data_IF_173541503494
#
_entry.id   IF_173541503494
#
_cell.length_a   1.000
_cell.length_b   1.000
_cell.length_c   1.000
_cell.angle_alpha   90.00
_cell.angle_beta   90.00
_cell.angle_gamma   90.00
#
_symmetry.space_group_name_H-M   'P 1'
#
loop_
_entity.id
_entity.type
_entity.pdbx_description
1 polymer ?
#
# COMPACT_ATOMS: atom_id res chain seq x y z
N UNK A 1 2.13 -3.81 14.10
CA UNK A 1 1.02 -4.33 14.18
C UNK A 1 -0.05 -4.11 12.85
N UNK A 2 -0.55 -4.20 12.24
CA UNK A 2 -1.75 -4.02 11.21
C UNK A 2 -2.51 -3.50 11.84
N UNK A 3 -3.71 -2.42 11.46
CA UNK A 3 -4.84 -1.79 12.11
C UNK A 3 -5.82 -2.00 11.03
N UNK A 4 -7.47 -1.80 11.11
CA UNK A 4 -8.35 -1.83 10.76
C UNK A 4 -8.13 -0.77 9.54
N UNK A 5 -7.91 0.00 9.59
CA UNK A 5 -7.21 0.91 8.64
C UNK A 5 -6.64 0.34 7.36
N UNK A 6 -5.50 -0.07 7.41
CA UNK A 6 -4.44 -1.05 7.16
C UNK A 6 -5.35 -1.63 6.22
N UNK A 7 -5.92 -2.16 6.81
CA UNK A 7 -6.86 -3.64 6.58
C UNK A 7 -7.78 -3.08 5.22
N UNK A 8 -8.28 -1.72 5.02
CA UNK A 8 -9.46 -1.35 4.70
C UNK A 8 -8.38 -0.86 3.16
N UNK A 9 -7.02 -0.22 3.39
CA UNK A 9 -6.52 0.45 2.68
C UNK A 9 -5.85 -0.71 1.73
N UNK A 10 -4.89 -1.30 2.22
CA UNK A 10 -4.86 -2.95 0.84
C UNK A 10 -5.93 -3.25 0.12
N UNK A 11 -6.86 -3.56 0.26
CA UNK A 11 -8.29 -3.96 0.20
C UNK A 11 -8.70 -2.77 -1.16
N UNK A 12 -8.57 -1.74 -0.90
CA UNK A 12 -8.77 -0.45 -1.61
C UNK A 12 -8.04 -0.45 -3.25
N UNK A 13 -6.50 -0.96 -2.20
CA UNK A 13 -5.43 -0.84 -3.29
C UNK A 13 -5.69 -2.51 -4.34
N UNK A 14 -6.31 -3.32 -3.62
CA UNK A 14 -6.25 -4.71 -4.54
C UNK A 14 -7.02 -4.44 -5.52
N UNK A 15 -8.43 -4.15 -4.98
CA UNK A 15 -9.79 -3.86 -6.07
C UNK A 15 -9.51 -2.67 -7.01
N UNK A 16 -8.35 -1.52 -7.03
CA UNK A 16 -7.90 -0.79 -7.94
C UNK A 16 -7.05 -1.69 -8.81
N UNK A 17 -6.91 -2.40 -9.05
CA UNK A 17 -5.50 -3.51 -9.80
C UNK A 17 -4.24 -3.43 -8.99
N UNK A 18 -4.19 -3.50 -7.89
CA UNK A 18 -2.76 -3.54 -7.09
C UNK A 18 -1.67 -2.93 -7.25
N UNK A 19 -2.28 -1.02 -7.51
CA UNK A 19 -0.93 -0.32 -7.80
C UNK A 19 -1.57 0.88 -7.62
N UNK A 20 -0.83 1.77 -6.61
CA UNK A 20 -1.64 3.14 -5.99
C UNK A 20 -0.20 4.37 -6.43
N UNK A 21 -0.28 5.22 -7.07
CA UNK A 21 0.45 6.61 -7.59
C UNK A 21 0.25 7.29 -5.95
N UNK A 22 1.05 7.61 -5.38
CA UNK A 22 0.84 8.95 -4.14
C UNK A 22 1.66 10.41 -3.95
N UNK A 23 0.97 11.20 -4.15
CA UNK A 23 2.07 12.28 -3.92
C UNK A 23 1.66 12.75 -2.39
N UNK A 24 3.23 13.63 -2.35
CA UNK A 24 3.25 13.98 -0.96
C UNK A 24 3.54 13.34 0.41
N UNK A 25 4.31 13.96 1.49
CA UNK A 25 5.13 12.74 2.01
C UNK A 25 3.94 12.83 3.15
N UNK A 26 3.26 13.23 3.37
CA UNK A 26 2.16 12.74 4.48
C UNK A 26 0.83 12.19 3.97
N UNK A 27 0.63 11.85 2.68
CA UNK A 27 0.06 11.12 2.07
C UNK A 27 0.28 9.57 2.16
N UNK A 28 1.68 9.91 1.69
CA UNK A 28 2.33 8.65 1.48
C UNK A 28 2.61 8.04 3.06
N UNK A 29 2.46 8.64 3.75
CA UNK A 29 2.56 7.65 5.22
C UNK A 29 2.00 6.29 5.65
N UNK A 30 0.63 6.22 5.40
CA UNK A 30 -0.31 4.87 5.46
C UNK A 30 0.35 4.22 4.01
N UNK A 31 0.95 4.10 3.09
CA UNK A 31 1.44 3.54 2.52
C UNK A 31 2.61 2.80 2.71
N UNK A 32 4.15 3.81 3.33
CA UNK A 32 4.89 3.11 3.95
C UNK A 32 4.08 2.25 5.37
N UNK A 33 3.40 2.26 5.81
CA UNK A 33 3.45 1.30 7.06
C UNK A 33 2.98 -0.07 6.30
N UNK A 34 2.36 0.41 5.06
CA UNK A 34 1.89 -1.05 4.67
C UNK A 34 3.20 -1.77 3.68
N UNK A 35 4.32 -0.61 3.32
CA UNK A 35 5.70 -1.57 2.84
C UNK A 35 6.36 -2.00 4.26
N UNK A 36 6.04 -1.37 5.56
CA UNK A 36 6.83 -2.18 6.49
C UNK A 36 6.37 -3.69 7.09
N UNK A 37 4.80 -3.47 6.84
CA UNK A 37 3.98 -4.50 6.88
C UNK A 37 4.83 -5.71 5.77
N UNK A 38 5.04 -5.84 4.68
CA UNK A 38 5.48 -6.28 3.54
C UNK A 38 4.31 -6.68 2.44
N UNK A 39 2.85 -5.57 2.74
CA UNK A 39 2.11 -5.80 1.99
C UNK A 39 2.36 -5.21 0.77
N UNK A 40 2.51 -4.09 0.61
CA UNK A 40 3.16 -3.35 -0.69
C UNK A 40 5.08 -3.37 -0.76
N UNK A 41 4.80 -2.93 -1.92
CA UNK A 41 6.44 -2.08 -2.59
C UNK A 41 6.55 -1.09 -3.29
N UNK A 42 7.72 -0.61 -3.17
CA UNK A 42 7.85 1.07 -3.68
C UNK A 42 8.40 -0.02 -5.17
N UNK A 43 7.72 0.91 -6.19
CA UNK A 43 7.94 0.05 -7.61
C UNK A 43 8.79 1.59 -8.17
N UNK A 44 8.24 2.32 -7.99
CA UNK A 44 8.98 3.67 -8.18
C UNK A 44 9.21 4.92 -7.07
N UNK A 45 10.19 5.32 -6.85
CA UNK A 45 10.26 6.75 -5.83
C UNK A 45 10.67 8.01 -6.90
N UNK A 46 10.01 9.15 -7.08
CA UNK A 46 9.90 10.53 -8.01
C UNK A 46 9.88 11.17 -7.08
N UNK A 47 10.83 12.46 -7.14
CA UNK A 47 10.80 13.52 -6.45
C UNK A 47 9.24 14.22 -6.26
N UNK A 48 8.06 14.00 -6.84
CA UNK A 48 6.98 14.45 -6.70
C UNK A 48 5.80 13.37 -6.24
N UNK A 49 6.49 11.88 -6.45
CA UNK A 49 5.56 10.48 -6.12
C UNK A 49 6.25 9.63 -5.94
N UNK A 50 5.63 8.73 -5.47
CA UNK A 50 5.97 7.15 -5.08
C UNK A 50 4.59 6.53 -5.32
N UNK A 51 5.39 5.02 -6.36
CA UNK A 51 4.59 4.50 -6.94
C UNK A 51 4.56 3.15 -6.27
N UNK A 52 3.62 2.76 -5.15
CA UNK A 52 3.59 1.23 -4.55
C UNK A 52 2.46 0.15 -5.53
N UNK A 53 3.16 -1.23 -5.22
CA UNK A 53 2.04 -2.53 -5.90
C UNK A 53 2.49 -3.22 -4.86
N UNK A 54 0.78 -3.96 -5.06
CA UNK A 54 0.88 -4.82 -4.04
C UNK A 54 1.76 -6.04 -4.16
N UNK A 55 1.90 -6.68 -2.82
CA UNK A 55 2.88 -7.95 -2.52
C UNK A 55 2.12 -9.06 -2.54
N UNK A 56 2.16 -10.37 -2.87
CA UNK A 56 1.46 -11.58 -2.37
C UNK A 56 1.09 -11.86 -1.01
N UNK A 57 1.99 -11.11 -0.02
CA UNK A 57 1.40 -11.16 1.22
C UNK A 57 0.39 -10.15 1.10
N UNK A 58 0.31 -8.57 0.78
CA UNK A 58 -0.54 -8.00 0.66
C UNK A 58 -1.76 -8.44 -0.14
N UNK A 59 -1.98 -9.20 -1.16
CA UNK A 59 -3.36 -10.04 -1.57
C UNK A 59 -3.65 -10.84 -0.36
N UNK A 60 -2.84 -11.66 0.00
CA UNK A 60 -3.51 -12.23 1.10
C UNK A 60 -4.08 -11.75 2.04
N UNK A 61 -3.51 -10.71 2.66
CA UNK A 61 -4.18 -9.47 3.97
C UNK A 61 -5.40 -8.99 3.44
N UNK A 62 -5.39 -8.32 2.38
CA UNK A 62 -6.32 -7.94 1.33
C UNK A 62 -7.66 -9.20 1.57
N UNK A 63 -7.54 -9.96 1.41
CA UNK A 63 -8.38 -11.60 1.33
C UNK A 63 -8.62 -11.82 2.73
N UNK A 64 -7.87 -11.50 3.94
CA UNK A 64 -8.06 -12.16 4.94
C UNK A 64 -9.20 -11.43 6.35
N UNK A 65 -9.65 -10.13 5.85
CA UNK A 65 -10.03 -9.19 6.39
C UNK A 65 -11.64 -9.04 6.03
#
# INVERSE_FOLDING_TARGET
MATADDFKLIRDIQTNGGRRQVFGAREQKPFENLVELGWLKRSSVDPRSTHYQITERGTAAALRS
#
